data_IF_404482666127
#
_entry.id   IF_404482666127
#
_cell.length_a   1.000
_cell.length_b   1.000
_cell.length_c   1.000
_cell.angle_alpha   90.00
_cell.angle_beta   90.00
_cell.angle_gamma   90.00
#
_symmetry.space_group_name_H-M   'P 1'
#
loop_
_entity.id
_entity.type
_entity.pdbx_description
1 polymer ?
#
# COMPACT_ATOMS: atom_id res chain seq x y z
N UNK A 1 -47.98 51.47 -52.07
CA UNK A 1 -46.52 52.14 -50.73
C UNK A 1 -46.19 50.54 -50.32
N UNK A 2 -44.51 50.54 -51.34
CA UNK A 2 -43.76 49.21 -51.08
C UNK A 2 -42.82 49.74 -50.14
N UNK A 3 -43.02 48.87 -49.06
CA UNK A 3 -42.41 48.44 -47.84
C UNK A 3 -41.11 47.84 -47.95
N UNK A 4 -39.51 48.08 -48.61
CA UNK A 4 -38.45 48.53 -49.04
C UNK A 4 -37.48 47.31 -47.32
N UNK A 5 -38.09 46.09 -47.45
CA UNK A 5 -36.75 45.96 -45.86
C UNK A 5 -35.45 45.93 -46.10
N UNK A 6 -34.71 46.90 -45.38
CA UNK A 6 -33.45 47.54 -45.55
C UNK A 6 -32.85 45.93 -44.79
N UNK A 7 -32.22 45.07 -45.60
CA UNK A 7 -31.14 44.26 -44.82
C UNK A 7 -30.10 44.24 -44.68
N UNK A 8 -29.70 45.66 -44.42
CA UNK A 8 -28.70 46.24 -43.89
C UNK A 8 -28.68 46.30 -42.41
N UNK A 9 -30.15 46.74 -41.84
CA UNK A 9 -30.34 46.96 -40.71
C UNK A 9 -30.73 46.00 -39.83
N UNK A 10 -30.77 44.92 -40.39
CA UNK A 10 -30.89 43.59 -39.80
C UNK A 10 -29.66 42.62 -38.91
N UNK A 11 -28.49 43.29 -40.04
CA UNK A 11 -27.37 42.41 -39.36
C UNK A 11 -26.19 43.95 -38.30
N UNK A 12 -26.93 44.65 -37.96
CA UNK A 12 -26.61 45.38 -37.03
C UNK A 12 -27.29 45.43 -36.19
N UNK A 13 -28.13 44.95 -35.67
CA UNK A 13 -29.32 44.51 -34.22
C UNK A 13 -28.73 43.21 -33.57
N UNK A 14 -28.18 42.71 -33.75
CA UNK A 14 -27.69 41.05 -33.29
C UNK A 14 -26.14 41.43 -32.59
N UNK A 15 -25.35 41.95 -33.19
CA UNK A 15 -24.02 42.03 -32.89
C UNK A 15 -23.60 42.54 -31.11
N UNK A 16 -24.80 42.56 -30.48
CA UNK A 16 -24.46 43.30 -28.65
C UNK A 16 -24.93 42.14 -27.91
N UNK A 17 -25.29 41.01 -27.85
CA UNK A 17 -26.09 39.58 -27.54
C UNK A 17 -25.85 38.42 -27.27
N UNK A 18 -24.47 38.38 -28.04
CA UNK A 18 -23.45 37.30 -28.12
C UNK A 18 -22.10 37.76 -27.37
N UNK A 19 -21.93 37.82 -26.23
CA UNK A 19 -21.07 37.49 -25.31
C UNK A 19 -20.87 35.98 -25.43
N UNK A 20 -20.41 35.46 -25.78
CA UNK A 20 -20.33 34.03 -26.00
C UNK A 20 -19.06 33.72 -25.03
N UNK A 21 -19.70 33.33 -23.81
CA UNK A 21 -18.87 32.82 -22.82
C UNK A 21 -18.08 31.89 -23.34
N UNK A 22 -17.02 32.02 -24.15
CA UNK A 22 -15.76 31.59 -24.44
C UNK A 22 -15.88 30.47 -23.22
N UNK A 23 -16.62 29.18 -23.46
CA UNK A 23 -16.01 28.14 -22.78
C UNK A 23 -14.60 27.97 -22.15
N UNK A 24 -14.39 28.35 -21.53
CA UNK A 24 -12.74 28.17 -20.98
C UNK A 24 -12.50 26.43 -21.07
N UNK A 25 -11.45 25.65 -21.81
CA UNK A 25 -11.69 24.17 -21.63
C UNK A 25 -11.88 23.96 -20.54
N UNK A 26 -12.93 22.92 -20.47
CA UNK A 26 -12.60 22.23 -19.33
C UNK A 26 -11.98 21.08 -19.27
N UNK A 27 -10.96 21.62 -18.35
CA UNK A 27 -9.79 20.87 -18.28
C UNK A 27 -10.14 19.51 -17.86
N UNK A 28 -10.63 18.42 -18.43
CA UNK A 28 -10.73 17.23 -17.92
C UNK A 28 -9.76 16.66 -16.91
N UNK A 29 -10.16 17.33 -15.90
CA UNK A 29 -9.48 16.35 -14.34
C UNK A 29 -9.82 14.87 -14.41
N UNK A 30 -8.80 14.40 -14.61
CA UNK A 30 -8.80 12.87 -14.82
C UNK A 30 -9.55 12.19 -13.23
N UNK A 31 -10.55 11.58 -12.75
CA UNK A 31 -10.79 11.18 -11.85
C UNK A 31 -9.59 10.43 -11.01
N UNK A 32 -8.64 10.40 -10.07
CA UNK A 32 -7.97 9.78 -9.34
C UNK A 32 -8.22 8.54 -9.40
N UNK A 33 -6.55 8.02 -9.54
CA UNK A 33 -6.73 6.43 -9.85
C UNK A 33 -6.68 6.21 -8.38
N UNK A 34 -7.53 5.13 -7.84
CA UNK A 34 -8.09 5.00 -6.47
C UNK A 34 -7.52 3.38 -6.18
N UNK A 35 -5.93 2.93 -5.35
CA UNK A 35 -6.06 2.01 -4.62
C UNK A 35 -6.41 1.15 -3.54
N UNK A 36 -7.03 0.46 -3.56
CA UNK A 36 -7.40 -0.25 -2.17
C UNK A 36 -5.69 -0.99 -1.42
N UNK A 37 -5.73 -0.64 -0.53
CA UNK A 37 -4.68 -1.27 0.39
C UNK A 37 -5.19 -1.53 1.96
N UNK A 38 -4.85 -2.44 2.15
CA UNK A 38 -5.37 -3.58 3.22
C UNK A 38 -4.28 -3.80 4.38
N UNK A 39 -4.24 -3.24 5.56
CA UNK A 39 -3.20 -3.54 6.74
C UNK A 39 -3.27 -4.60 6.99
N UNK A 40 -2.43 -5.19 7.68
CA UNK A 40 -2.41 -6.42 8.56
C UNK A 40 -2.81 -6.18 10.19
N UNK A 41 -2.74 -4.91 10.46
CA UNK A 41 -2.87 -4.17 11.21
C UNK A 41 -4.04 -3.88 11.71
N UNK A 42 -4.51 -4.00 13.26
CA UNK A 42 -5.76 -3.48 13.62
C UNK A 42 -5.72 -2.02 14.30
N UNK A 43 -4.61 -1.87 14.09
CA UNK A 43 -4.21 -0.51 14.97
C UNK A 43 -2.37 -0.59 15.53
N UNK A 44 -2.27 0.78 16.38
CA UNK A 44 -1.10 0.90 16.76
C UNK A 44 -0.53 1.06 15.54
N UNK A 45 0.94 1.44 16.06
CA UNK A 45 2.47 1.85 15.33
C UNK A 45 2.42 1.17 13.97
N UNK A 46 2.20 0.64 13.59
CA UNK A 46 2.18 -0.34 12.36
C UNK A 46 0.77 -0.25 11.39
N UNK A 47 -0.10 0.27 11.80
CA UNK A 47 -1.18 1.41 10.92
C UNK A 47 -1.17 2.51 10.87
N UNK A 48 -0.74 3.14 12.08
CA UNK A 48 -0.12 4.50 11.87
C UNK A 48 1.18 4.79 10.75
N UNK A 49 2.18 3.53 10.76
CA UNK A 49 3.34 3.58 9.59
C UNK A 49 2.78 3.50 8.39
N UNK A 50 1.67 2.50 8.38
CA UNK A 50 0.67 2.45 6.98
C UNK A 50 0.22 3.80 6.62
N UNK A 51 -0.34 4.38 7.32
CA UNK A 51 -0.76 5.85 7.09
C UNK A 51 -0.16 6.72 6.88
N UNK A 52 1.16 6.63 7.40
CA UNK A 52 2.30 7.39 7.38
C UNK A 52 2.85 7.51 5.65
N UNK A 53 3.05 6.30 5.31
CA UNK A 53 2.72 5.77 3.69
C UNK A 53 2.23 6.51 2.87
N UNK A 54 0.84 5.95 3.48
CA UNK A 54 -0.18 7.01 2.31
C UNK A 54 0.13 7.90 2.59
N UNK A 55 0.05 8.99 3.52
CA UNK A 55 0.04 10.24 3.42
C UNK A 55 1.49 10.76 2.48
N UNK A 56 2.82 10.42 2.58
CA UNK A 56 3.78 10.60 1.19
C UNK A 56 3.29 10.34 0.38
N UNK A 57 2.58 9.44 0.19
CA UNK A 57 2.23 8.48 -1.51
C UNK A 57 0.91 10.27 -1.75
N UNK A 58 0.19 10.43 -0.85
CA UNK A 58 -0.70 11.87 -1.46
C UNK A 58 -0.16 12.71 -1.78
N UNK A 59 0.79 13.44 -0.79
CA UNK A 59 1.63 14.35 -0.99
C UNK A 59 2.71 14.60 -2.40
N UNK A 60 2.81 13.02 -2.62
CA UNK A 60 3.73 13.12 -4.06
C UNK A 60 2.70 13.50 -5.10
N UNK A 61 1.63 12.85 -5.40
CA UNK A 61 0.93 12.20 -6.38
C UNK A 61 0.14 13.57 -6.55
N UNK A 62 0.01 14.25 -5.89
CA UNK A 62 -1.56 15.38 -6.09
C UNK A 62 -2.85 14.55 -5.48
N UNK A 63 -3.56 15.00 -6.88
CA UNK A 63 -4.82 15.03 -7.02
C UNK A 63 -5.04 13.22 -8.25
N UNK A 64 -3.83 12.65 -8.52
CA UNK A 64 -3.62 11.60 -9.89
C UNK A 64 -3.93 10.39 -9.29
N UNK A 65 -3.21 10.20 -7.95
CA UNK A 65 -3.08 8.98 -7.12
C UNK A 65 -3.80 8.96 -6.11
N UNK A 66 -4.71 8.36 -5.52
CA UNK A 66 -5.31 8.33 -3.90
C UNK A 66 -5.12 6.44 -3.22
N UNK A 67 -4.84 6.37 -2.15
CA UNK A 67 -4.69 4.94 -1.73
C UNK A 67 -5.96 5.32 -0.58
N UNK A 68 -6.98 4.27 -1.10
CA UNK A 68 -7.57 4.08 0.42
C UNK A 68 -7.08 2.41 1.32
N UNK A 69 -6.49 3.32 2.70
CA UNK A 69 -6.00 2.36 3.39
C UNK A 69 -7.12 1.96 4.25
N UNK A 70 -7.40 0.17 4.48
CA UNK A 70 -8.26 -0.58 4.71
C UNK A 70 -7.45 -1.02 6.17
N UNK A 71 -8.17 -1.12 7.66
CA UNK A 71 -7.84 -2.03 8.68
C UNK A 71 -7.77 -3.51 8.59
N UNK A 72 -6.86 -4.28 9.34
CA UNK A 72 -7.06 -5.35 8.89
C UNK A 72 -8.44 -6.29 8.78
N UNK A 73 -8.53 -7.27 8.01
CA UNK A 73 -9.49 -8.27 8.09
C UNK A 73 -10.70 -7.30 7.48
N UNK A 74 -10.58 -6.45 7.22
CA UNK A 74 -11.74 -5.12 6.02
C UNK A 74 -12.62 -5.98 4.79
N UNK A 75 -11.22 -6.55 4.13
CA UNK A 75 -11.66 -7.13 2.98
C UNK A 75 -11.44 -8.92 2.75
N UNK A 76 -10.64 -9.23 3.15
CA UNK A 76 -9.91 -10.59 3.52
C UNK A 76 -9.51 -10.94 5.24
N UNK A 77 -9.10 -11.95 5.15
CA UNK A 77 -8.27 -12.10 6.38
C UNK A 77 -7.08 -12.36 6.44
N UNK A 78 -6.28 -11.76 6.96
CA UNK A 78 -4.80 -11.84 7.05
C UNK A 78 -4.26 -12.83 5.96
N UNK A 79 -4.25 -13.91 6.53
CA UNK A 79 -3.65 -15.17 5.85
C UNK A 79 -4.09 -15.22 4.13
N UNK A 80 -5.32 -14.31 3.94
CA UNK A 80 -5.72 -14.42 2.07
C UNK A 80 -5.30 -13.54 1.74
N UNK A 81 -4.47 -12.30 2.17
CA UNK A 81 -4.12 -10.77 1.53
C UNK A 81 -3.07 -10.67 0.31
N UNK A 82 -2.61 -11.90 0.41
CA UNK A 82 -1.34 -12.28 -0.52
C UNK A 82 -2.19 -12.72 -1.62
N UNK A 83 -2.90 -13.71 -1.48
CA UNK A 83 -3.71 -13.91 -2.76
C UNK A 83 -4.44 -13.21 -3.12
N UNK A 84 -5.30 -12.46 -2.67
CA UNK A 84 -6.15 -11.07 -2.90
C UNK A 84 -5.43 -9.95 -3.58
N UNK A 85 -4.13 -9.65 -3.06
CA UNK A 85 -3.43 -8.99 -3.84
C UNK A 85 -3.62 -9.33 -5.30
N UNK A 86 -2.59 -10.66 -6.03
CA UNK A 86 -2.37 -11.76 -6.67
C UNK A 86 -3.13 -11.57 -7.74
N UNK A 87 -4.66 -11.81 -6.97
CA UNK A 87 -5.74 -11.80 -8.00
C UNK A 87 -6.60 -10.75 -8.13
N UNK A 88 -5.75 -9.33 -7.62
CA UNK A 88 -6.43 -7.98 -7.88
C UNK A 88 -7.73 -7.81 -7.25
N UNK A 89 -7.95 -8.42 -6.55
CA UNK A 89 -8.87 -8.15 -4.96
C UNK A 89 -8.69 -7.04 -4.24
N UNK A 90 -7.14 -6.80 -4.09
CA UNK A 90 -6.85 -5.41 -3.12
C UNK A 90 -5.69 -5.52 -3.96
N UNK A 91 -5.55 -4.13 -4.42
CA UNK A 91 -4.71 -3.24 -5.53
C UNK A 91 -3.33 -3.33 -4.38
N UNK A 92 -3.20 -3.78 -3.07
CA UNK A 92 -1.92 -3.46 -2.58
C UNK A 92 -2.18 -3.91 -0.66
N UNK A 93 -0.93 -4.40 -0.34
CA UNK A 93 -1.21 -4.75 1.18
C UNK A 93 0.18 -3.93 1.84
N UNK A 94 -0.12 -3.76 2.88
CA UNK A 94 1.07 -3.44 4.27
C UNK A 94 0.88 -4.97 5.25
N UNK A 95 1.96 -5.42 5.00
CA UNK A 95 2.05 -6.89 5.07
C UNK A 95 3.55 -6.87 5.96
N UNK A 96 3.60 -8.34 6.43
CA UNK A 96 5.53 -8.74 6.78
C UNK A 96 5.22 -10.21 6.37
N UNK A 97 6.59 -10.39 5.42
CA UNK A 97 7.04 -11.76 4.95
C UNK A 97 6.89 -12.89 5.31
N UNK A 98 7.29 -13.05 6.47
CA UNK A 98 6.96 -13.75 7.87
C UNK A 98 5.23 -14.10 8.03
N UNK A 99 4.31 -13.67 7.50
CA UNK A 99 3.51 -14.27 7.17
C UNK A 99 3.15 -14.95 5.94
N UNK A 100 4.00 -15.54 4.96
CA UNK A 100 3.88 -16.28 3.90
C UNK A 100 4.19 -17.68 4.08
N UNK A 101 5.03 -17.95 5.73
CA UNK A 101 5.77 -19.08 6.36
C UNK A 101 4.88 -20.56 5.19
N UNK A 102 3.49 -20.73 5.28
CA UNK A 102 2.46 -21.28 4.80
C UNK A 102 2.94 -21.95 3.47
N UNK A 103 3.77 -20.77 2.31
CA UNK A 103 3.66 -20.53 0.95
C UNK A 103 5.16 -20.78 0.89
N UNK A 104 6.17 -20.68 1.25
CA UNK A 104 7.00 -20.44 1.58
C UNK A 104 8.26 -20.08 2.44
N UNK A 105 8.58 -20.84 3.16
CA UNK A 105 9.57 -21.41 4.25
C UNK A 105 10.51 -19.88 4.44
N UNK A 106 11.36 -19.85 3.39
CA UNK A 106 12.44 -18.38 2.83
C UNK A 106 11.89 -17.35 3.19
N UNK A 107 10.23 -17.14 3.07
CA UNK A 107 10.07 -15.57 3.13
C UNK A 107 9.70 -15.21 4.57
N UNK A 108 10.45 -15.95 6.03
CA UNK A 108 10.44 -15.44 7.26
C UNK A 108 12.03 -15.18 7.31
N UNK A 109 12.47 -14.93 6.26
CA UNK A 109 14.11 -14.36 6.29
C UNK A 109 14.09 -12.91 6.16
N UNK A 110 13.11 -12.44 5.65
CA UNK A 110 12.93 -11.37 4.73
C UNK A 110 12.17 -10.43 6.02
N UNK A 111 11.28 -10.83 7.02
CA UNK A 111 10.02 -11.03 7.96
C UNK A 111 10.26 -10.32 9.15
N UNK A 112 11.21 -11.74 9.78
CA UNK A 112 11.41 -11.79 11.37
C UNK A 112 12.76 -11.16 11.94
N UNK A 113 12.53 -9.81 11.78
CA UNK A 113 13.92 -10.05 12.87
C UNK A 113 14.46 -10.73 14.29
N UNK A 114 15.55 -10.94 14.41
CA UNK A 114 16.87 -10.21 13.99
C UNK A 114 17.13 -11.67 13.07
N UNK A 115 16.85 -11.06 11.60
CA UNK A 115 17.08 -12.48 10.66
C UNK A 115 18.82 -11.70 10.98
N UNK A 116 19.17 -13.28 10.92
CA UNK A 116 20.71 -13.63 10.82
C UNK A 116 21.24 -12.53 11.95
N UNK A 117 20.77 -12.35 12.81
CA UNK A 117 21.29 -11.98 14.19
C UNK A 117 21.80 -10.22 13.47
N UNK A 118 20.98 -9.66 12.64
CA UNK A 118 20.99 -8.22 12.00
C UNK A 118 19.94 -7.37 12.66
N UNK A 119 20.42 -6.17 13.22
CA UNK A 119 19.68 -5.28 13.92
C UNK A 119 18.50 -4.40 12.45
N UNK A 120 17.56 -4.01 12.55
CA UNK A 120 16.37 -3.74 11.27
C UNK A 120 16.67 -3.04 10.06
N UNK A 121 18.27 -1.66 10.96
CA UNK A 121 18.55 -1.26 9.85
C UNK A 121 19.40 -2.05 8.92
N UNK A 122 20.35 -2.60 9.66
CA UNK A 122 21.15 -3.73 8.51
C UNK A 122 20.15 -4.34 7.87
N UNK A 123 19.38 -5.26 8.26
CA UNK A 123 18.10 -6.16 7.48
C UNK A 123 17.58 -4.76 5.45
N UNK A 124 17.50 -3.83 6.69
CA UNK A 124 16.99 -2.91 5.25
C UNK A 124 18.07 -2.50 4.32
N UNK A 125 19.13 -1.93 5.17
CA UNK A 125 20.13 -1.87 4.10
C UNK A 125 20.76 -2.76 3.59
N UNK A 126 20.55 -4.36 3.50
CA UNK A 126 21.03 -5.14 3.00
C UNK A 126 20.05 -5.39 1.80
N UNK A 127 18.73 -5.36 2.07
CA UNK A 127 17.34 -5.26 0.67
C UNK A 127 17.62 -4.18 0.19
N UNK A 128 18.12 -2.91 0.32
CA UNK A 128 18.80 -1.84 -0.46
C UNK A 128 19.74 -1.62 -1.08
N UNK A 129 20.75 -2.19 -0.87
CA UNK A 129 22.07 -2.05 -1.30
C UNK A 129 23.00 -3.38 -1.18
N UNK A 130 22.22 -4.68 -0.93
CA UNK A 130 23.10 -6.27 -0.43
C UNK A 130 22.80 -7.21 -1.19
N UNK A 131 21.97 -7.05 -2.54
CA UNK A 131 21.46 -8.17 -2.88
C UNK A 131 20.26 -8.47 -2.94
N UNK A 132 19.48 -7.68 -1.07
CA UNK A 132 18.21 -8.48 -0.86
C UNK A 132 16.84 -8.23 -1.38
N UNK A 133 17.01 -7.15 -1.82
CA UNK A 133 15.44 -6.91 -3.08
C UNK A 133 15.74 -8.00 -3.96
N UNK A 134 16.98 -8.28 -4.64
CA UNK A 134 17.00 -9.37 -5.94
C UNK A 134 16.50 -10.99 -5.30
N UNK A 135 16.73 -11.28 -4.36
CA UNK A 135 16.58 -12.42 -3.50
C UNK A 135 15.21 -12.78 -3.37
N UNK A 136 14.74 -12.07 -2.77
CA UNK A 136 12.93 -11.37 -2.46
C UNK A 136 12.65 -11.81 -3.77
N UNK A 137 12.62 -10.99 -4.99
CA UNK A 137 11.83 -10.83 -6.01
C UNK A 137 12.15 -12.38 -6.60
N UNK A 138 13.62 -13.33 -6.21
CA UNK A 138 13.15 -14.57 -7.03
C UNK A 138 12.33 -14.98 -6.37
N UNK A 139 12.57 -15.42 -5.24
CA UNK A 139 11.51 -15.74 -4.27
C UNK A 139 9.85 -15.94 -5.06
N UNK A 140 9.68 -14.19 -4.87
CA UNK A 140 8.33 -14.05 -5.30
C UNK A 140 8.12 -14.80 -6.89
N UNK A 141 9.05 -14.72 -7.74
CA UNK A 141 9.03 -15.21 -8.79
C UNK A 141 8.39 -16.25 -8.90
N UNK A 142 10.04 -17.50 -8.11
CA UNK A 142 9.24 -19.17 -7.43
C UNK A 142 8.07 -19.53 -7.52
N UNK A 143 6.87 -18.22 -6.62
CA UNK A 143 5.71 -18.76 -6.09
C UNK A 143 4.84 -18.37 -7.16
N UNK A 144 5.44 -17.52 -8.46
CA UNK A 144 4.50 -17.23 -9.28
C UNK A 144 3.17 -16.12 -9.16
N UNK A 145 3.86 -14.98 -8.04
CA UNK A 145 2.97 -14.39 -7.89
C UNK A 145 3.17 -13.58 -8.64
N UNK A 146 1.88 -12.34 -9.02
CA UNK A 146 1.37 -11.00 -9.30
C UNK A 146 1.78 -9.96 -8.53
N UNK A 147 3.07 -9.84 -7.33
CA UNK A 147 2.87 -8.89 -6.63
C UNK A 147 4.30 -8.68 -6.41
N UNK A 148 4.63 -6.52 -6.87
CA UNK A 148 5.82 -6.09 -6.64
C UNK A 148 5.64 -5.85 -5.19
N UNK A 149 6.69 -6.09 -4.41
CA UNK A 149 7.14 -6.04 -2.83
C UNK A 149 7.92 -4.80 -2.66
N UNK A 150 7.69 -3.82 -1.73
CA UNK A 150 8.53 -2.71 -1.42
C UNK A 150 8.76 -2.85 -0.03
N UNK A 151 10.55 -3.17 0.32
CA UNK A 151 11.04 -2.92 2.12
C UNK A 151 10.73 -1.50 2.26
N UNK A 152 10.02 -0.68 3.35
CA UNK A 152 9.76 0.74 3.66
C UNK A 152 10.15 0.81 5.38
N UNK A 153 10.40 -0.36 5.90
CA UNK A 153 10.25 0.16 7.59
C UNK A 153 10.81 -0.82 8.32
N UNK A 154 12.35 -0.46 9.09
CA UNK A 154 12.77 -1.34 10.03
C UNK A 154 12.54 -1.68 10.79
N UNK A 155 11.73 -3.27 11.33
CA UNK A 155 11.22 -3.62 12.39
C UNK A 155 11.97 -4.02 13.05
N UNK A 156 12.44 -3.35 14.53
CA UNK A 156 13.52 -3.49 15.40
C UNK A 156 13.00 -5.22 16.53
N UNK A 157 14.03 -5.15 17.07
CA UNK A 157 14.06 -6.89 17.91
C UNK A 157 12.84 -6.45 18.40
N UNK A 158 11.85 -7.57 18.21
CA UNK A 158 10.89 -7.81 19.09
C UNK A 158 11.13 -8.53 20.33
N UNK A 159 10.03 -8.29 21.86
CA UNK A 159 10.36 -8.39 23.03
C UNK A 159 9.68 -10.40 22.51
N UNK A 160 10.09 -11.12 23.16
CA UNK A 160 10.03 -12.58 23.20
C UNK A 160 8.46 -13.07 23.72
N UNK A 161 8.32 -12.20 24.11
CA UNK A 161 6.75 -12.61 24.33
C UNK A 161 6.28 -11.67 25.97
N UNK A 162 4.84 -12.27 26.15
CA UNK A 162 4.19 -11.87 27.76
C UNK A 162 4.17 -13.40 28.18
N UNK A 163 4.41 -13.15 29.05
CA UNK A 163 4.13 -14.11 29.82
C UNK A 163 3.25 -14.32 31.51
N UNK A 164 2.65 -15.15 31.71
CA UNK A 164 2.17 -14.98 32.86
C UNK A 164 2.63 -15.42 34.13
N UNK A 165 3.86 -16.48 34.01
CA UNK A 165 5.11 -16.51 34.63
C UNK A 165 6.09 -16.22 33.91
N UNK A 166 7.26 -15.71 35.20
CA UNK A 166 8.65 -15.41 34.82
C UNK A 166 9.32 -16.91 34.01
N UNK A 167 9.87 -16.17 32.78
CA UNK A 167 10.93 -17.63 32.29
C UNK A 167 12.64 -17.01 32.65
N UNK A 168 13.15 -17.74 33.61
CA UNK A 168 14.11 -18.04 33.96
C UNK A 168 15.13 -19.05 33.29
N UNK A 169 14.69 -19.70 32.86
CA UNK A 169 15.22 -21.29 31.90
C UNK A 169 14.61 -21.65 31.10
N UNK A 170 15.46 -22.24 30.04
CA UNK A 170 14.98 -22.77 28.67
C UNK A 170 14.11 -24.27 29.34
N UNK A 171 13.62 -24.93 30.41
CA UNK A 171 13.00 -25.82 30.67
C UNK A 171 11.67 -24.76 30.84
N UNK A 172 11.46 -24.01 31.23
CA UNK A 172 10.08 -23.30 31.38
C UNK A 172 9.44 -23.47 29.73
N UNK A 173 10.08 -23.40 28.47
CA UNK A 173 9.18 -23.43 27.45
C UNK A 173 9.13 -24.64 27.09
N UNK A 174 9.58 -25.47 27.45
CA UNK A 174 9.37 -27.26 26.97
C UNK A 174 7.30 -26.79 27.47
N UNK A 175 6.54 -27.46 26.28
CA UNK A 175 5.61 -27.89 26.05
C UNK A 175 4.08 -25.86 26.49
N UNK A 176 5.20 -25.26 26.56
CA UNK A 176 4.90 -23.86 26.41
C UNK A 176 3.57 -23.74 25.72
N UNK A 177 2.21 -23.49 25.74
CA UNK A 177 1.58 -22.65 24.65
C UNK A 177 1.59 -21.62 24.50
N UNK A 178 2.94 -21.01 23.29
CA UNK A 178 3.27 -19.97 23.30
C UNK A 178 2.81 -19.05 21.74
N UNK A 179 1.93 -18.05 21.53
CA UNK A 179 1.88 -17.76 20.35
C UNK A 179 2.44 -16.95 19.58
N UNK A 180 3.47 -17.50 18.72
CA UNK A 180 4.35 -16.65 17.97
C UNK A 180 4.28 -16.67 16.11
N UNK A 181 5.10 -16.00 15.29
CA UNK A 181 5.50 -15.83 13.79
C UNK A 181 6.33 -15.60 13.51
N UNK A 182 6.77 -16.14 12.69
CA UNK A 182 8.05 -16.69 12.24
C UNK A 182 8.86 -18.27 12.65
N UNK A 183 9.93 -17.98 12.56
CA UNK A 183 10.87 -18.80 13.07
C UNK A 183 10.80 -19.77 14.33
#
# INVERSE_FOLDING_TARGET
>A
MTNTVNRRKFLRGSAVAAAATLAAPSIARAEPTVLKMQAAWGGGIFLENAQSYVNRVHAMAGDALKIDLLAVDSVVKTSQMQDAVHRGVLDAAHYVPAYWYSKSKTASLFGTGPCFGWSSQEVLGWVNYGGGQELFDELMASLGLNIVSFFNSPMPAQPLGWFKEQITNVGQMNGLKYRTVGL
#
